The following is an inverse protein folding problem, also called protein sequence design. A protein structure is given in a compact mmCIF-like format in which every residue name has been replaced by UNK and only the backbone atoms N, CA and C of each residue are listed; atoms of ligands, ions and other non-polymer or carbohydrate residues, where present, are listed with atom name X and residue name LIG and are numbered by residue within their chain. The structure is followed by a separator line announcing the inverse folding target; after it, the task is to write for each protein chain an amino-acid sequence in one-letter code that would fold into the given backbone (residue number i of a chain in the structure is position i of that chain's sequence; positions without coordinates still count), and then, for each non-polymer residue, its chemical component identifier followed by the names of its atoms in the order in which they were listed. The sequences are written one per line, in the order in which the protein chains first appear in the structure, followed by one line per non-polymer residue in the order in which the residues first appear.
data_IF_357096474280
#
_entry.id   IF_357096474280
#
_cell.length_a   1.000
_cell.length_b   1.000
_cell.length_c   1.000
_cell.angle_alpha   90.00
_cell.angle_beta   90.00
_cell.angle_gamma   90.00
#
_symmetry.space_group_name_H-M   'P 1'
#
loop_
_entity.id
_entity.type
_entity.pdbx_description
1 polymer ?
#
# COMPACT_ATOMS: atom_id res chain seq x y z
N UNK A 1 -57.89 30.09 -7.72
CA UNK A 1 -56.82 29.52 -8.45
C UNK A 1 -55.24 31.13 -7.85
N UNK A 2 -55.29 30.82 -6.51
CA UNK A 2 -54.01 31.78 -6.15
C UNK A 2 -53.10 30.83 -5.47
N UNK A 3 -53.68 30.19 -4.58
CA UNK A 3 -52.74 29.01 -3.03
C UNK A 3 -52.22 28.22 -4.10
N UNK A 4 -52.30 27.24 -4.91
CA UNK A 4 -51.57 26.16 -5.80
C UNK A 4 -49.94 26.80 -6.16
N UNK A 5 -50.51 28.34 -7.24
CA UNK A 5 -49.35 28.92 -7.81
C UNK A 5 -48.17 28.62 -6.81
N UNK A 6 -48.30 29.11 -5.15
CA UNK A 6 -47.55 29.88 -3.89
C UNK A 6 -46.67 28.64 -3.73
N UNK A 7 -47.62 27.85 -3.70
CA UNK A 7 -46.74 26.12 -3.21
C UNK A 7 -45.62 25.80 -3.98
N UNK A 8 -46.03 25.82 -5.26
CA UNK A 8 -44.92 25.17 -6.66
C UNK A 8 -43.94 25.99 -6.69
N UNK A 9 -43.79 27.22 -6.41
CA UNK A 9 -43.13 28.50 -6.54
C UNK A 9 -42.14 27.88 -5.36
N UNK A 10 -42.24 28.03 -4.44
CA UNK A 10 -41.38 28.06 -3.00
C UNK A 10 -41.29 26.31 -2.80
N UNK A 11 -41.56 25.10 -2.96
CA UNK A 11 -40.77 23.62 -3.63
C UNK A 11 -39.56 24.25 -4.80
N UNK A 12 -39.58 24.59 -5.81
CA UNK A 12 -39.03 25.38 -6.33
C UNK A 12 -37.37 25.85 -6.38
N UNK A 13 -38.20 26.69 -5.68
CA UNK A 13 -36.99 27.51 -5.03
C UNK A 13 -36.14 27.25 -4.14
N UNK A 14 -36.58 26.41 -3.37
CA UNK A 14 -35.89 25.08 -2.12
C UNK A 14 -35.31 24.11 -2.80
N UNK A 15 -35.49 23.52 -3.71
CA UNK A 15 -34.86 23.12 -4.39
C UNK A 15 -33.37 23.66 -5.35
N UNK A 16 -33.64 24.46 -5.91
CA UNK A 16 -32.75 25.18 -6.65
C UNK A 16 -31.70 25.96 -5.43
N UNK A 17 -32.04 26.39 -4.23
CA UNK A 17 -31.27 26.62 -3.29
C UNK A 17 -30.32 25.29 -2.84
N UNK A 18 -31.12 24.16 -2.79
CA UNK A 18 -30.52 23.18 -1.83
C UNK A 18 -29.19 22.13 -3.00
N UNK A 19 -29.45 22.65 -4.32
CA UNK A 19 -28.95 21.78 -4.98
C UNK A 19 -27.58 23.33 -5.70
N UNK A 20 -27.65 24.35 -5.61
CA UNK A 20 -27.14 25.39 -5.68
C UNK A 20 -25.77 25.39 -4.32
N UNK A 21 -26.32 25.03 -3.09
CA UNK A 21 -25.37 25.28 -1.72
C UNK A 21 -24.82 23.16 -2.10
N UNK A 22 -25.73 22.57 -2.40
CA UNK A 22 -24.85 21.23 -2.57
C UNK A 22 -23.53 21.09 -3.77
N UNK A 23 -23.45 21.95 -4.88
CA UNK A 23 -22.34 22.23 -5.33
C UNK A 23 -21.72 22.97 -5.53
N UNK A 24 -21.64 23.68 -4.73
CA UNK A 24 -20.87 25.06 -4.00
C UNK A 24 -20.02 24.19 -2.86
N UNK A 25 -20.38 23.32 -1.95
CA UNK A 25 -20.04 22.47 -1.14
C UNK A 25 -18.97 21.07 -1.71
N UNK A 26 -19.29 20.61 -2.55
CA UNK A 26 -18.72 19.63 -3.27
C UNK A 26 -17.38 20.72 -4.20
N UNK A 27 -17.42 21.61 -4.77
CA UNK A 27 -16.73 22.59 -5.02
C UNK A 27 -15.30 23.05 -4.32
N UNK A 28 -15.82 23.35 -3.04
CA UNK A 28 -14.43 23.90 -2.25
C UNK A 28 -14.35 22.68 -1.54
N UNK A 29 -14.69 21.44 -1.65
CA UNK A 29 -13.92 20.11 -1.34
C UNK A 29 -13.14 19.61 -2.35
N UNK A 30 -13.45 19.82 -3.54
CA UNK A 30 -12.76 19.43 -4.66
C UNK A 30 -11.12 20.60 -4.68
N UNK A 31 -11.40 21.76 -4.34
CA UNK A 31 -10.17 22.67 -3.95
C UNK A 31 -9.46 22.57 -3.26
N UNK A 32 -9.88 21.92 -1.89
CA UNK A 32 -9.39 21.33 -0.96
C UNK A 32 -8.24 20.17 -0.77
N UNK A 33 -8.78 19.34 -1.67
CA UNK A 33 -8.42 17.90 -2.08
C UNK A 33 -7.14 18.76 -3.30
N UNK A 34 -7.47 19.53 -3.97
CA UNK A 34 -6.26 19.70 -5.39
C UNK A 34 -5.12 20.82 -4.57
N UNK A 35 -5.28 21.15 -3.26
CA UNK A 35 -4.47 21.99 -2.68
C UNK A 35 -3.37 20.89 -1.91
N UNK A 36 -4.43 20.03 -0.76
CA UNK A 36 -3.63 18.88 -0.63
C UNK A 36 -2.66 17.90 -1.37
N UNK A 37 -3.56 17.59 -2.28
CA UNK A 37 -2.80 16.79 -3.20
C UNK A 37 -1.33 17.65 -4.10
N UNK A 38 -1.12 19.11 -4.11
CA UNK A 38 0.02 19.95 -4.54
C UNK A 38 1.28 19.89 -3.41
N UNK A 39 0.89 19.40 -2.06
CA UNK A 39 1.92 19.36 -0.73
C UNK A 39 2.71 17.95 -1.21
N UNK A 40 2.04 16.96 -2.07
CA UNK A 40 3.30 15.74 -2.96
C UNK A 40 4.67 16.38 -3.28
N UNK A 41 5.06 15.94 -2.75
CA UNK A 41 6.54 16.24 -2.87
C UNK A 41 7.61 15.05 -3.77
N UNK A 42 7.80 14.83 -5.10
CA UNK A 42 9.01 14.05 -5.16
C UNK A 42 10.08 13.62 -4.84
N UNK A 43 10.58 14.77 -4.53
CA UNK A 43 12.38 14.64 -4.20
C UNK A 43 12.11 13.91 -2.61
N UNK A 44 10.94 14.60 -1.44
CA UNK A 44 10.12 14.48 -0.24
C UNK A 44 10.23 13.04 -0.20
N UNK A 45 9.43 12.23 -1.16
CA UNK A 45 9.21 10.65 -1.16
C UNK A 45 10.75 9.80 -1.49
N UNK A 46 11.29 10.19 -2.71
CA UNK A 46 12.46 9.75 -2.77
C UNK A 46 13.67 9.96 -1.89
N UNK A 47 13.34 10.72 -1.14
CA UNK A 47 14.16 11.37 0.23
C UNK A 47 13.89 10.10 1.20
N UNK A 48 12.58 9.65 1.42
CA UNK A 48 12.27 9.07 2.50
C UNK A 48 12.89 7.45 1.66
N UNK A 49 12.38 7.28 1.06
CA UNK A 49 12.96 5.96 0.25
C UNK A 49 14.12 6.02 0.42
N UNK A 50 15.25 6.45 0.15
CA UNK A 50 16.63 6.55 0.17
C UNK A 50 16.84 6.83 1.53
N UNK A 51 16.27 7.26 2.55
CA UNK A 51 16.51 7.16 4.19
C UNK A 51 16.58 5.75 4.27
N UNK A 52 15.48 4.71 3.81
CA UNK A 52 15.36 3.50 4.07
C UNK A 52 16.58 2.47 3.93
N UNK A 53 16.85 2.78 2.80
CA UNK A 53 18.04 2.19 2.10
C UNK A 53 19.32 2.01 2.53
N UNK A 54 19.69 3.33 4.12
CA UNK A 54 20.50 2.66 4.82
C UNK A 54 20.60 1.54 5.66
N UNK A 55 19.71 1.26 5.72
CA UNK A 55 19.09 -0.05 6.54
C UNK A 55 19.83 -1.48 5.55
N UNK A 56 19.33 -2.03 4.57
CA UNK A 56 19.88 -2.53 3.55
C UNK A 56 18.23 -3.01 3.18
N UNK A 57 18.26 -4.59 3.22
CA UNK A 57 16.43 -5.09 2.92
C UNK A 57 15.85 -4.92 3.97
N UNK A 58 16.33 -4.29 5.55
CA UNK A 58 15.30 -4.26 6.61
C UNK A 58 15.01 -5.75 7.00
N UNK A 59 15.26 -7.01 6.55
CA UNK A 59 15.23 -7.78 6.87
C UNK A 59 14.18 -8.18 8.33
N UNK A 60 13.53 -8.59 8.58
CA UNK A 60 12.51 -8.63 10.14
C UNK A 60 13.79 -9.82 10.88
N UNK A 61 13.85 -9.05 12.05
CA UNK A 61 14.87 -9.73 13.08
C UNK A 61 16.40 -9.59 13.39
N UNK A 62 16.57 -8.67 12.41
CA UNK A 62 17.99 -8.09 13.10
C UNK A 62 18.01 -6.93 13.30
N UNK A 63 19.11 -6.57 13.64
CA UNK A 63 19.02 -5.27 14.28
C UNK A 63 19.36 -4.05 13.56
N UNK A 64 19.58 -4.35 12.31
CA UNK A 64 19.43 -2.71 11.11
C UNK A 64 18.01 -2.50 10.82
N UNK A 65 16.48 -3.81 10.94
CA UNK A 65 14.99 -3.96 10.78
C UNK A 65 14.41 -3.02 12.44
N UNK A 66 15.52 -3.43 13.50
CA UNK A 66 14.95 -2.80 14.60
C UNK A 66 15.07 -0.78 14.20
N UNK A 67 16.62 -1.04 14.10
CA UNK A 67 17.08 0.52 13.76
C UNK A 67 16.28 0.86 12.40
N UNK A 68 15.53 0.45 11.62
CA UNK A 68 14.75 1.07 10.29
C UNK A 68 13.32 1.37 11.44
N UNK A 69 12.97 0.66 11.92
CA UNK A 69 11.60 0.55 12.79
C UNK A 69 12.02 2.10 13.83
N UNK A 70 12.79 2.32 14.52
CA UNK A 70 13.02 3.34 15.37
C UNK A 70 13.38 4.72 14.67
N UNK A 71 13.99 4.74 13.33
CA UNK A 71 14.05 5.55 12.45
C UNK A 71 12.79 5.97 11.86
N UNK A 72 12.05 5.47 11.71
CA UNK A 72 10.54 5.64 10.86
C UNK A 72 9.64 6.49 12.28
N UNK A 73 10.14 5.90 13.52
CA UNK A 73 9.21 6.05 14.52
C UNK A 73 9.43 7.89 14.40
N UNK A 74 10.81 8.00 14.49
CA UNK A 74 11.38 9.05 14.62
C UNK A 74 11.17 10.14 13.61
N UNK A 75 10.66 9.59 12.19
CA UNK A 75 10.23 10.30 11.28
C UNK A 75 9.29 11.16 11.39
N UNK A 76 8.19 9.85 11.13
CA UNK A 76 6.58 10.28 12.07
C UNK A 76 6.60 11.27 13.06
N UNK A 77 7.13 11.30 14.34
CA UNK A 77 7.33 12.41 15.13
C UNK A 77 7.53 13.76 14.72
N UNK A 78 8.61 13.50 13.96
CA UNK A 78 9.21 15.07 12.96
C UNK A 78 7.92 15.63 12.26
N UNK A 79 7.24 14.94 11.54
CA UNK A 79 5.85 15.01 10.71
C UNK A 79 4.90 15.15 11.55
N UNK A 80 4.81 15.89 13.04
CA UNK A 80 3.69 16.06 13.91
C UNK A 80 2.72 14.81 14.16
N UNK A 81 3.33 13.25 13.93
CA UNK A 81 2.85 12.07 14.01
C UNK A 81 2.77 11.28 15.04
N UNK A 82 2.34 11.68 16.36
CA UNK A 82 2.73 10.82 17.24
C UNK A 82 3.18 9.37 17.10
N UNK A 83 4.01 8.52 17.25
CA UNK A 83 4.44 7.27 16.87
C UNK A 83 3.74 6.00 18.08
N UNK A 84 2.95 5.64 18.02
CA UNK A 84 2.74 4.28 18.60
C UNK A 84 3.09 2.90 18.01
N UNK A 85 3.68 1.99 19.23
CA UNK A 85 3.97 0.48 18.31
C UNK A 85 3.15 -0.80 18.41
N UNK A 86 3.45 -1.81 18.21
CA UNK A 86 2.92 -3.01 18.42
C UNK A 86 4.05 -3.69 18.12
N UNK A 87 3.85 -4.68 19.94
CA UNK A 87 5.21 -5.79 19.95
C UNK A 87 4.40 -6.60 20.18
N UNK A 88 5.37 -8.13 19.35
CA UNK A 88 5.03 -9.32 19.37
C UNK A 88 5.80 -10.12 19.33
N UNK A 89 5.84 -11.53 19.48
CA UNK A 89 7.02 -12.54 20.04
C UNK A 89 6.57 -13.43 18.43
N UNK A 90 8.09 -13.31 17.39
CA UNK A 90 7.86 -14.36 16.22
C UNK A 90 8.93 -15.17 16.25
N UNK A 91 8.41 -16.39 16.78
CA UNK A 91 9.12 -17.87 16.69
C UNK A 91 8.61 -19.32 16.07
N UNK A 92 8.44 -18.98 14.84
CA UNK A 92 7.96 -20.30 14.12
C UNK A 92 8.85 -21.03 14.13
N UNK A 93 8.15 -22.56 14.21
CA UNK A 93 8.50 -23.43 14.63
C UNK A 93 9.54 -24.35 12.94
N UNK A 94 10.40 -24.89 13.84
CA UNK A 94 11.25 -25.18 12.72
C UNK A 94 10.13 -25.83 11.31
N UNK A 95 10.26 -25.28 10.44
CA UNK A 95 9.63 -26.55 9.14
C UNK A 95 10.52 -27.58 8.61
N UNK A 96 9.14 -28.58 9.14
CA UNK A 96 9.86 -30.12 8.45
C UNK A 96 10.55 -29.93 7.31
N UNK A 97 11.94 -30.19 6.61
CA UNK A 97 12.21 -30.60 5.72
C UNK A 97 11.10 -30.74 4.87
N UNK A 98 11.16 -29.25 3.54
CA UNK A 98 10.15 -29.92 2.62
C UNK A 98 10.54 -30.87 1.56
N UNK A 99 10.05 -32.25 1.60
CA UNK A 99 10.29 -33.54 0.56
C UNK A 99 10.22 -33.10 -0.71
N UNK A 100 11.98 -32.80 -1.22
CA UNK A 100 11.87 -32.42 -2.91
C UNK A 100 11.30 -33.38 -3.49
N UNK A 101 10.16 -33.03 -4.19
CA UNK A 101 9.62 -34.09 -5.00
C UNK A 101 10.32 -34.06 -6.03
N UNK A 102 10.98 -34.76 -6.33
CA UNK A 102 11.90 -35.07 -7.73
C UNK A 102 11.94 -34.38 -8.70
N UNK A 103 12.64 -33.46 -9.00
CA UNK A 103 12.47 -32.22 -10.17
C UNK A 103 11.90 -33.55 -11.55
N UNK A 104 11.29 -33.16 -12.27
CA UNK A 104 10.93 -34.05 -13.61
C UNK A 104 12.39 -33.43 -14.44
N UNK A 105 13.64 -34.18 -14.78
CA UNK A 105 14.88 -34.02 -15.73
C UNK A 105 14.30 -33.71 -17.12
N UNK A 106 13.44 -32.60 -17.00
CA UNK A 106 12.95 -32.56 -18.68
C UNK A 106 13.03 -31.20 -18.80
N UNK A 107 14.13 -30.64 -19.37
CA UNK A 107 14.11 -29.13 -19.86
C UNK A 107 12.73 -28.91 -20.14
N UNK A 108 12.31 -27.01 -19.84
CA UNK A 108 11.46 -26.81 -19.64
C UNK A 108 11.14 -26.23 -21.68
N UNK A 109 10.51 -27.07 -22.20
CA UNK A 109 9.67 -26.58 -23.73
C UNK A 109 9.33 -25.21 -23.47
N UNK A 110 11.05 -24.31 -23.90
CA UNK A 110 10.51 -22.86 -24.49
C UNK A 110 9.23 -22.88 -25.57
N UNK A 111 9.27 -23.86 -26.36
CA UNK A 111 8.35 -23.59 -27.87
C UNK A 111 7.02 -23.70 -27.37
N UNK A 112 6.02 -24.16 -26.56
CA UNK A 112 5.26 -24.35 -26.01
C UNK A 112 4.94 -23.10 -25.38
N UNK A 113 3.47 -22.52 -25.79
CA UNK A 113 3.04 -21.42 -24.73
C UNK A 113 2.17 -22.57 -23.85
N UNK A 114 3.44 -22.96 -22.89
CA UNK A 114 2.66 -23.47 -21.54
C UNK A 114 1.93 -22.40 -20.79
N UNK A 115 0.45 -22.76 -20.60
CA UNK A 115 -0.16 -21.64 -19.52
C UNK A 115 1.00 -21.93 -18.30
N UNK A 116 2.02 -20.53 -18.17
CA UNK A 116 2.83 -20.73 -17.08
C UNK A 116 2.26 -20.78 -15.61
N UNK A 117 2.64 -21.99 -14.88
CA UNK A 117 1.96 -21.51 -13.70
C UNK A 117 2.89 -20.63 -12.86
N UNK A 118 2.18 -19.40 -12.89
CA UNK A 118 2.16 -18.19 -11.86
C UNK A 118 2.97 -19.31 -10.53
N UNK A 119 4.29 -18.30 -9.93
CA UNK A 119 4.80 -18.59 -8.56
C UNK A 119 3.94 -19.13 -7.91
N UNK A 120 4.60 -19.94 -6.73
CA UNK A 120 4.02 -21.13 -6.09
C UNK A 120 2.74 -20.83 -4.84
N UNK A 121 1.91 -19.53 -5.25
CA UNK A 121 1.00 -18.85 -4.33
C UNK A 121 -0.16 -19.14 -4.92
N UNK A 122 -0.30 -19.60 -6.42
CA UNK A 122 -1.22 -19.42 -7.07
C UNK A 122 -2.09 -21.08 -7.42
N UNK A 123 -2.24 -21.77 -6.33
CA UNK A 123 -2.65 -22.88 -5.89
C UNK A 123 -3.84 -23.00 -5.40
N UNK A 124 -5.09 -22.23 -6.27
CA UNK A 124 -6.33 -22.56 -6.28
C UNK A 124 -6.33 -23.38 -7.33
N UNK A 125 -8.04 -24.23 -7.74
CA UNK A 125 -8.18 -25.25 -8.61
C UNK A 125 -8.71 -24.00 -9.46
N UNK A 126 -8.36 -23.36 -10.60
CA UNK A 126 -8.42 -22.81 -11.76
C UNK A 126 -7.36 -21.50 -12.12
N UNK A 127 -6.30 -21.64 -11.73
CA UNK A 127 -4.92 -21.68 -12.13
C UNK A 127 -4.76 -20.78 -13.33
N UNK A 128 -5.01 -19.16 -13.45
CA UNK A 128 -4.61 -18.69 -14.54
C UNK A 128 -3.66 -18.86 -15.54
N UNK A 129 -3.95 -19.19 -16.73
CA UNK A 129 -2.49 -19.79 -17.27
C UNK A 129 -2.09 -18.04 -18.03
N UNK A 130 -0.86 -17.48 -17.46
CA UNK A 130 -0.40 -16.51 -17.85
C UNK A 130 0.39 -16.46 -19.30
N UNK A 131 0.36 -16.12 -20.39
CA UNK A 131 1.13 -16.44 -21.58
C UNK A 131 1.85 -14.61 -21.03
N UNK A 132 3.74 -15.31 -20.96
CA UNK A 132 4.54 -14.86 -21.19
C UNK A 132 5.91 -15.10 -20.89
N UNK A 133 6.67 -14.26 -20.41
CA UNK A 133 7.80 -14.47 -20.05
C UNK A 133 7.91 -14.48 -18.50
N UNK A 134 8.57 -15.49 -18.23
CA UNK A 134 8.65 -16.08 -16.75
C UNK A 134 10.15 -15.79 -16.39
N UNK A 135 10.35 -14.75 -15.41
CA UNK A 135 11.65 -14.54 -14.55
C UNK A 135 12.00 -15.30 -13.61
N UNK A 136 13.10 -16.10 -13.30
CA UNK A 136 13.21 -16.59 -11.46
C UNK A 136 12.54 -16.26 -10.52
N UNK A 137 11.40 -16.60 -10.06
CA UNK A 137 10.86 -15.77 -9.07
C UNK A 137 11.39 -16.57 -7.44
N UNK A 138 11.59 -16.26 -6.63
CA UNK A 138 12.32 -16.58 -5.24
C UNK A 138 13.04 -16.07 -4.64
N UNK A 139 13.10 -15.99 -3.33
CA UNK A 139 13.94 -15.02 -2.77
C UNK A 139 15.50 -15.25 -2.87
N UNK A 140 16.13 -14.45 -3.22
CA UNK A 140 17.42 -14.59 -3.06
C UNK A 140 18.08 -14.22 -1.86
N UNK A 141 18.98 -15.27 -1.72
CA UNK A 141 19.81 -15.34 -0.40
C UNK A 141 21.36 -15.83 -0.70
N UNK A 142 21.61 -15.67 -1.65
CA UNK A 142 23.08 -15.52 -1.99
C UNK A 142 23.45 -14.20 -1.68
N UNK A 143 23.91 -14.15 -1.03
CA UNK A 143 24.62 -12.58 -0.23
C UNK A 143 26.38 -12.54 -1.57
N UNK A 144 26.92 -12.92 -2.27
CA UNK A 144 27.78 -13.29 -3.69
C UNK A 144 27.23 -12.74 -4.59
N UNK A 145 25.88 -12.92 -5.15
CA UNK A 145 25.26 -12.64 -6.39
C UNK A 145 24.68 -10.71 -6.22
N UNK A 146 24.97 -9.91 -4.91
CA UNK A 146 25.01 -8.81 -5.19
C UNK A 146 26.04 -8.40 -5.36
N UNK A 147 26.61 -7.61 -6.16
CA UNK A 147 27.40 -6.58 -6.85
C UNK A 147 28.23 -5.99 -5.62
N UNK A 148 27.24 -4.85 -5.10
CA UNK A 148 27.62 -3.85 -4.47
C UNK A 148 28.31 -4.61 -3.01
N UNK A 149 29.21 -4.17 -2.51
CA UNK A 149 30.44 -4.59 -1.30
C UNK A 149 29.51 -3.92 -0.14
N UNK A 150 29.19 -3.21 0.02
CA UNK A 150 28.03 -2.26 0.69
C UNK A 150 27.09 -2.63 0.92
N UNK A 151 26.19 -3.19 0.08
CA UNK A 151 24.86 -3.56 0.04
C UNK A 151 25.29 -5.28 0.66
N UNK A 152 25.91 -5.95 0.84
CA UNK A 152 26.54 -7.37 0.71
C UNK A 152 26.96 -6.91 2.16
N UNK A 153 27.73 -6.03 2.63
CA UNK A 153 27.42 -6.31 4.25
C UNK A 153 26.61 -5.77 5.21
N UNK A 154 25.58 -4.92 4.59
CA UNK A 154 24.29 -4.62 5.49
C UNK A 154 23.53 -5.46 5.49
N UNK A 155 23.40 -6.54 4.33
CA UNK A 155 22.80 -7.54 4.18
C UNK A 155 23.05 -8.63 5.20
N UNK A 156 24.41 -9.21 5.40
CA UNK A 156 24.85 -10.04 6.40
C UNK A 156 24.46 -11.15 7.64
N UNK A 157 23.56 -10.08 8.08
CA UNK A 157 23.19 -10.15 9.44
C UNK A 157 21.84 -10.98 9.29
N UNK A 158 22.03 -12.34 9.87
CA UNK A 158 21.07 -13.40 9.67
C UNK A 158 20.17 -12.82 10.57
N UNK A 159 18.52 -12.64 10.42
CA UNK A 159 17.35 -12.56 11.50
C UNK A 159 17.77 -14.03 12.27
N UNK A 160 17.06 -13.36 14.15
CA UNK A 160 17.07 -14.45 15.46
C UNK A 160 15.46 -14.45 15.41
N UNK A 161 15.10 -15.43 16.09
CA UNK A 161 13.68 -15.38 16.58
C UNK A 161 13.59 -14.56 18.08
N UNK A 162 12.45 -14.27 17.99
CA UNK A 162 12.50 -13.20 19.16
C UNK A 162 11.35 -12.01 19.30
N UNK A 163 11.90 -10.93 19.85
CA UNK A 163 10.49 -9.89 19.61
C UNK A 163 10.52 -9.08 18.60
N UNK A 164 9.45 -8.35 17.98
CA UNK A 164 9.13 -7.71 17.05
C UNK A 164 8.38 -6.60 17.27
N UNK A 165 8.43 -5.42 16.80
CA UNK A 165 7.74 -4.28 16.86
C UNK A 165 7.69 -3.52 15.36
N UNK A 166 6.27 -2.77 15.17
CA UNK A 166 5.70 -2.45 14.01
C UNK A 166 5.50 -0.95 14.67
N UNK A 167 4.83 0.29 13.79
CA UNK A 167 5.36 1.34 13.93
C UNK A 167 3.89 2.05 13.34
N UNK A 168 2.66 2.08 13.69
CA UNK A 168 1.69 3.39 13.10
C UNK A 168 1.38 4.56 13.91
N UNK A 169 0.68 5.56 13.74
CA UNK A 169 0.48 6.57 14.21
C UNK A 169 -1.01 7.19 13.80
N UNK A 170 -1.29 8.00 14.46
CA UNK A 170 -3.15 8.37 13.76
C UNK A 170 -3.13 9.78 13.88
N UNK A 171 -4.32 10.18 13.11
CA UNK A 171 -4.62 11.86 12.60
C UNK A 171 -5.97 11.50 13.30
N UNK A 172 -6.28 11.91 14.60
CA UNK A 172 -7.68 12.04 15.06
C UNK A 172 -8.93 12.87 14.12
N UNK A 173 -9.64 12.32 14.24
CA UNK A 173 -11.13 12.50 13.41
C UNK A 173 -11.67 13.78 14.47
N UNK A 174 -12.02 14.46 14.05
CA UNK A 174 -12.70 15.94 14.61
C UNK A 174 -14.55 15.49 15.19
N UNK A 175 -15.04 15.13 14.30
CA UNK A 175 -16.27 14.74 14.60
C UNK A 175 -16.74 13.71 14.80
N UNK A 176 -15.85 12.36 13.95
CA UNK A 176 -15.87 10.99 14.35
C UNK A 176 -14.58 10.60 14.43
N UNK A 177 -14.38 10.56 16.06
CA UNK A 177 -13.19 10.25 16.40
C UNK A 177 -12.70 8.29 16.71
N UNK A 178 -14.25 8.03 16.70
CA UNK A 178 -14.56 6.45 16.97
C UNK A 178 -14.40 5.63 15.56
N UNK A 179 -14.17 6.36 14.59
CA UNK A 179 -14.58 5.93 13.14
C UNK A 179 -12.99 6.22 12.68
N UNK A 180 -12.38 5.66 11.82
CA UNK A 180 -11.00 5.16 11.35
C UNK A 180 -10.74 4.47 9.84
N UNK A 181 -10.17 5.24 8.98
CA UNK A 181 -9.49 4.42 7.76
C UNK A 181 -8.05 4.16 7.92
N UNK A 182 -7.39 2.75 7.76
CA UNK A 182 -5.90 2.66 8.02
C UNK A 182 -5.40 2.10 6.33
N UNK A 183 -4.12 3.35 6.19
CA UNK A 183 -3.48 3.11 5.21
C UNK A 183 -2.31 2.73 5.49
N UNK A 184 -1.81 1.73 5.03
CA UNK A 184 -0.61 0.48 5.82
C UNK A 184 0.19 0.61 4.00
N UNK A 185 1.49 -0.33 4.45
CA UNK A 185 2.33 -0.67 3.88
C UNK A 185 3.07 -1.35 4.83
N UNK A 186 4.18 -2.67 4.48
CA UNK A 186 5.30 -3.52 5.07
C UNK A 186 6.36 -2.66 4.96
N UNK A 187 7.35 -2.70 6.16
CA UNK A 187 8.82 -1.77 6.21
C UNK A 187 9.82 -2.73 6.09
N UNK A 188 9.57 -3.96 5.94
CA UNK A 188 10.48 -5.19 6.00
C UNK A 188 10.57 -5.65 4.46
N UNK A 189 12.12 -6.49 3.95
CA UNK A 189 12.36 -6.56 2.76
C UNK A 189 12.73 -8.13 2.62
N UNK A 190 13.43 -8.29 1.57
CA UNK A 190 14.32 -9.41 1.33
C UNK A 190 15.02 -9.27 0.29
N UNK A 191 15.95 -10.58 -0.46
CA UNK A 191 16.62 -10.29 -1.53
C UNK A 191 18.44 -9.49 -1.52
N UNK A 192 18.59 -9.62 -0.28
CA UNK A 192 19.97 -9.11 -0.61
C UNK A 192 20.19 -7.90 -1.25
N UNK A 193 19.19 -6.81 -0.82
CA UNK A 193 19.20 -5.93 -1.88
C UNK A 193 19.26 -4.78 -0.57
N UNK A 194 18.33 -3.16 -1.21
CA UNK A 194 17.99 -2.25 -0.36
C UNK A 194 16.42 -2.21 -0.49
N UNK A 195 15.80 -3.11 -0.69
CA UNK A 195 14.28 -3.35 -0.37
C UNK A 195 13.88 -1.93 -0.94
N UNK A 196 13.96 -1.15 -2.40
CA UNK A 196 14.04 0.14 -2.49
C UNK A 196 11.95 -0.03 -3.00
N UNK A 197 11.90 -1.51 -3.41
CA UNK A 197 10.72 -1.02 -4.38
C UNK A 197 9.52 -2.34 -3.29
N UNK A 198 9.89 -2.84 -2.91
CA UNK A 198 9.14 -4.46 -2.22
C UNK A 198 10.19 -3.98 -0.71
N UNK A 199 9.71 -3.60 0.07
CA UNK A 199 8.19 -2.35 0.09
C UNK A 199 9.12 -0.63 0.38
N UNK A 200 10.04 0.07 0.42
CA UNK A 200 10.53 0.85 0.58
C UNK A 200 9.83 1.73 0.17
N UNK A 201 9.01 1.94 -1.23
CA UNK A 201 7.96 2.53 -2.09
C UNK A 201 6.78 2.62 -1.27
N UNK A 202 6.19 1.52 -0.72
CA UNK A 202 4.62 1.69 -0.17
C UNK A 202 5.06 1.97 1.35
N UNK A 203 5.84 2.32 1.79
CA UNK A 203 6.39 2.45 3.07
C UNK A 203 6.79 4.05 3.20
N UNK A 204 7.30 4.78 2.40
CA UNK A 204 7.33 6.04 2.05
C UNK A 204 5.79 6.78 1.65
N UNK A 205 5.37 6.26 1.16
CA UNK A 205 3.92 6.80 0.55
C UNK A 205 3.20 7.11 1.52
N UNK A 206 3.24 6.09 2.62
CA UNK A 206 2.14 5.95 3.88
C UNK A 206 2.66 7.05 4.56
N UNK A 207 4.24 7.16 4.83
CA UNK A 207 5.15 8.49 5.87
C UNK A 207 4.24 9.94 4.77
N UNK A 208 4.68 9.73 3.56
CA UNK A 208 4.45 11.17 3.05
C UNK A 208 2.64 11.46 3.15
N UNK A 209 1.97 10.81 2.83
CA UNK A 209 0.46 10.64 3.39
C UNK A 209 0.15 11.52 5.08
N UNK A 210 0.92 10.36 6.01
CA UNK A 210 1.03 10.97 7.31
C UNK A 210 1.53 12.46 7.29
N UNK A 211 3.28 12.78 6.55
CA UNK A 211 2.94 13.92 6.62
C UNK A 211 2.05 15.03 6.44
N UNK A 212 1.34 14.75 5.30
CA UNK A 212 0.19 15.89 4.74
C UNK A 212 -0.83 15.91 6.06
N UNK A 213 -1.46 14.36 6.05
CA UNK A 213 -2.55 14.61 6.93
C UNK A 213 -2.40 15.33 8.49
N UNK A 214 -0.95 15.28 9.18
CA UNK A 214 -0.91 15.08 10.35
C UNK A 214 -0.01 17.02 10.39
N UNK A 215 -0.41 17.75 9.25
CA UNK A 215 0.27 18.72 9.15
C UNK A 215 -1.55 20.15 9.70
N UNK A 216 -0.74 20.97 10.94
CA UNK A 216 -1.66 21.64 11.70
C UNK A 216 -2.62 22.60 11.09
N UNK A 217 -2.85 22.54 9.29
CA UNK A 217 -3.54 23.02 9.29
C UNK A 217 -4.91 22.11 8.95
N UNK A 218 -4.83 20.83 8.62
CA UNK A 218 -5.38 19.89 8.42
C UNK A 218 -6.13 18.96 9.51
N UNK A 219 -7.20 19.67 9.05
CA UNK A 219 -8.44 18.31 9.57
C UNK A 219 -9.23 17.65 9.26
N UNK A 220 -9.59 16.62 9.53
CA UNK A 220 -10.35 15.33 9.55
C UNK A 220 -11.72 15.30 10.26
N UNK A 221 -13.32 14.76 9.38
CA UNK A 221 -14.19 14.17 10.33
C UNK A 221 -13.39 13.23 10.96
N UNK A 222 -13.39 12.02 10.03
CA UNK A 222 -12.60 10.69 10.66
C UNK A 222 -11.23 10.70 11.09
N UNK A 223 -10.98 9.34 11.73
CA UNK A 223 -9.63 9.20 12.49
C UNK A 223 -8.75 8.66 11.05
N UNK A 224 -7.43 8.89 11.05
CA UNK A 224 -6.68 8.11 9.49
C UNK A 224 -5.56 7.38 10.59
N UNK A 225 -5.36 6.06 10.52
CA UNK A 225 -4.38 5.86 10.68
C UNK A 225 -3.15 5.19 9.81
N UNK A 226 -2.00 5.03 9.95
CA UNK A 226 -0.83 5.61 8.93
C UNK A 226 0.02 4.11 9.97
N UNK A 227 0.18 3.07 8.93
CA UNK A 227 0.42 1.67 9.72
C UNK A 227 1.95 1.16 8.46
N UNK A 228 2.69 1.18 9.76
CA UNK A 228 4.28 0.40 8.93
C UNK A 228 4.29 -0.73 9.32
N UNK A 229 3.90 -2.04 8.60
CA UNK A 229 3.93 -3.43 9.15
C UNK A 229 5.39 -3.69 9.07
N UNK A 230 5.70 -4.87 9.82
CA UNK A 230 7.08 -5.48 10.03
C UNK A 230 6.48 -6.95 9.93
N UNK A 231 7.68 -7.79 9.05
CA UNK A 231 7.43 -9.29 9.32
C UNK A 231 6.45 -9.56 8.36
N UNK A 232 6.05 -8.84 7.09
CA UNK A 232 5.05 -9.31 5.98
C UNK A 232 5.68 -10.43 5.08
N UNK A 233 6.64 -10.39 4.65
CA UNK A 233 8.02 -11.42 3.95
C UNK A 233 7.97 -12.82 4.65
N UNK A 234 7.62 -12.86 5.60
CA UNK A 234 7.74 -14.44 6.12
C UNK A 234 5.83 -14.73 6.59
N UNK A 235 5.46 -13.90 6.30
CA UNK A 235 3.92 -14.68 5.98
C UNK A 235 2.84 -13.43 7.31
N UNK A 236 3.10 -12.30 6.87
CA UNK A 236 1.80 -10.92 7.19
C UNK A 236 1.75 -11.06 9.02
N UNK A 237 2.90 -11.20 9.56
CA UNK A 237 2.84 -11.18 10.91
C UNK A 237 2.68 -9.98 11.19
N UNK A 238 2.83 -9.33 10.97
CA UNK A 238 2.88 -7.85 11.72
C UNK A 238 1.30 -7.32 11.63
N UNK A 239 1.11 -7.61 10.70
CA UNK A 239 -0.54 -7.29 10.52
C UNK A 239 -1.25 -7.91 11.08
N UNK A 240 -1.04 -9.45 11.34
CA UNK A 240 -1.84 -10.52 11.96
C UNK A 240 -1.41 -9.97 13.35
N UNK A 241 -0.57 -9.69 13.84
CA UNK A 241 -0.27 -9.31 15.46
C UNK A 241 -0.78 -8.20 15.76
N UNK A 242 -1.36 -7.08 14.79
CA UNK A 242 -2.16 -5.73 14.87
C UNK A 242 -3.75 -5.82 15.31
N UNK A 243 -4.06 -7.13 14.18
CA UNK A 243 -5.46 -6.94 14.22
C UNK A 243 -6.27 -7.96 15.05
N UNK A 244 -5.01 -9.03 15.54
CA UNK A 244 -5.55 -10.26 16.68
C UNK A 244 -5.64 -8.80 17.86
N UNK A 245 -4.58 -8.14 18.58
CA UNK A 245 -4.20 -7.12 19.43
C UNK A 245 -5.39 -5.83 19.78
N UNK A 246 -5.96 -5.88 18.07
CA UNK A 246 -6.98 -4.80 17.99
C UNK A 246 -8.49 -5.08 17.72
N UNK A 247 -8.68 -6.23 16.94
CA UNK A 247 -9.72 -6.34 16.61
C UNK A 247 -10.81 -6.24 17.22
N UNK A 248 -10.88 -6.89 18.57
CA UNK A 248 -11.85 -6.81 19.58
C UNK A 248 -12.01 -5.25 20.00
N UNK A 249 -11.37 -4.44 20.13
CA UNK A 249 -11.34 -3.25 20.55
C UNK A 249 -11.86 -1.85 20.28
N UNK A 250 -12.10 -2.16 19.06
CA UNK A 250 -12.69 -1.36 18.15
C UNK A 250 -13.99 -0.65 18.35
N UNK A 251 -14.10 0.83 18.22
CA UNK A 251 -14.85 1.99 18.79
C UNK A 251 -15.52 1.53 20.47
N UNK A 252 -13.98 0.86 21.16
CA UNK A 252 -14.22 1.18 22.22
C UNK A 252 -13.62 2.38 23.47
N UNK A 253 -14.31 2.91 23.43
CA UNK A 253 -14.07 4.31 24.49
C UNK A 253 -12.86 4.12 26.20
N UNK A 254 -11.98 4.36 25.89
CA UNK A 254 -11.07 4.48 27.23
C UNK A 254 -10.23 5.29 27.70
N UNK A 255 -10.52 5.98 28.47
CA UNK A 255 -11.39 5.84 29.57
C UNK A 255 -12.64 6.04 29.07
N UNK A 256 -13.75 5.02 29.77
CA UNK A 256 -14.81 5.04 29.87
C UNK A 256 -15.72 6.84 29.64
N UNK A 257 -15.70 7.40 28.94
CA UNK A 257 -16.71 8.73 29.29
C UNK A 257 -15.31 10.20 28.46
N UNK A 258 -14.46 9.57 28.18
CA UNK A 258 -13.24 10.58 27.78
C UNK A 258 -13.35 11.16 26.26
N UNK A 259 -14.20 10.59 25.62
CA UNK A 259 -14.56 10.61 24.09
C UNK A 259 -13.06 10.42 23.58
N UNK A 260 -12.20 9.69 23.74
CA UNK A 260 -10.75 9.13 23.33
C UNK A 260 -10.97 7.34 23.25
N UNK A 261 -10.69 6.75 21.93
CA UNK A 261 -10.88 5.67 21.57
C UNK A 261 -9.17 5.16 20.52
N UNK A 262 -8.45 4.98 21.51
CA UNK A 262 -7.47 4.39 21.20
C UNK A 262 -7.37 2.81 19.81
N UNK A 263 -8.70 2.28 19.53
CA UNK A 263 -8.86 1.98 18.25
C UNK A 263 -10.24 2.16 17.61
N UNK A 264 -10.50 3.35 17.20
CA UNK A 264 -11.61 3.45 15.95
C UNK A 264 -12.38 2.63 15.49
N UNK A 265 -13.30 2.24 15.10
CA UNK A 265 -13.81 1.58 14.47
C UNK A 265 -13.41 1.56 12.58
N UNK A 266 -12.99 0.06 12.18
CA UNK A 266 -12.53 0.44 11.15
C UNK A 266 -13.26 0.71 10.28
N UNK A 267 -13.06 1.27 8.77
CA UNK A 267 -14.36 1.64 7.97
C UNK A 267 -13.84 1.03 6.42
N UNK A 268 -11.76 0.91 6.45
CA UNK A 268 -11.64 0.45 5.07
C UNK A 268 -9.93 0.17 5.55
N UNK A 269 -9.11 -0.80 4.90
CA UNK A 269 -8.00 -0.75 4.81
C UNK A 269 -7.47 -0.81 3.38
N UNK A 270 -6.63 0.33 3.52
CA UNK A 270 -5.58 0.46 2.07
C UNK A 270 -4.21 0.14 2.54
N UNK A 271 -3.70 -0.79 1.42
CA UNK A 271 -2.15 -1.52 1.90
C UNK A 271 -1.83 -0.78 0.39
N UNK A 272 -0.15 -0.53 0.46
CA UNK A 272 0.53 0.09 -0.58
C UNK A 272 1.93 -1.23 -0.47
N UNK A 273 1.62 -1.47 -1.55
CA UNK A 273 2.97 -2.91 -1.73
C UNK A 273 3.06 -2.40 -3.30
N UNK A 274 4.67 -2.24 -3.53
CA UNK A 274 5.47 -2.25 -4.65
C UNK A 274 4.89 -1.37 -5.19
N UNK A 275 5.60 -0.07 -5.59
CA UNK A 275 4.83 0.92 -6.51
C UNK A 275 5.46 1.76 -7.43
N UNK A 276 6.63 0.88 -8.11
CA UNK A 276 7.88 1.20 -8.40
C UNK A 276 7.87 1.22 -10.12
N UNK A 277 7.33 -0.38 -10.00
CA UNK A 277 7.93 -0.94 -11.97
C UNK A 277 6.70 -1.34 -12.37
N UNK A 278 6.26 -0.74 -13.91
CA UNK A 278 5.51 -1.09 -14.98
C UNK A 278 6.06 -1.11 -16.25
N UNK A 279 6.95 -2.03 -16.43
CA UNK A 279 7.63 -1.52 -17.21
C UNK A 279 7.55 -2.44 -18.79
N UNK A 280 6.70 -3.20 -18.77
CA UNK A 280 5.94 -4.29 -19.53
C UNK A 280 7.08 -5.73 -20.01
N UNK A 281 6.93 -6.40 -20.75
CA UNK A 281 7.20 -7.86 -20.73
C UNK A 281 8.21 -7.24 -21.43
N UNK A 282 9.36 -8.35 -21.11
CA UNK A 282 10.57 -8.23 -21.87
C UNK A 282 10.26 -8.59 -23.11
N UNK A 283 10.88 -7.48 -24.39
CA UNK A 283 11.17 -7.78 -25.73
C UNK A 283 11.71 -9.65 -26.24
N UNK A 284 11.21 -9.89 -27.41
CA UNK A 284 11.63 -11.26 -27.69
C UNK A 284 12.99 -11.62 -27.44
N UNK A 285 14.11 -11.20 -27.80
CA UNK A 285 14.99 -11.09 -27.29
C UNK A 285 15.80 -11.13 -25.80
N UNK A 286 14.75 -10.82 -24.46
CA UNK A 286 14.88 -11.19 -22.99
C UNK A 286 14.80 -9.40 -22.37
N UNK A 287 15.03 -8.83 -23.23
CA UNK A 287 15.70 -7.17 -22.68
C UNK A 287 14.29 -6.76 -21.91
N UNK A 288 14.44 -6.23 -20.42
CA UNK A 288 13.33 -5.10 -20.33
C UNK A 288 13.61 -3.95 -20.62
N UNK A 289 12.76 -3.35 -20.66
CA UNK A 289 13.12 -1.54 -20.96
C UNK A 289 12.90 -0.97 -19.19
N UNK A 290 14.09 0.09 -19.49
CA UNK A 290 14.72 0.51 -18.38
C UNK A 290 13.24 1.82 -18.19
N UNK A 291 12.73 2.30 -18.92
CA UNK A 291 11.25 3.14 -18.53
C UNK A 291 10.05 2.68 -18.71
N UNK A 292 9.37 3.20 -18.01
CA UNK A 292 8.03 2.64 -17.47
C UNK A 292 7.35 2.46 -18.94
N UNK A 293 5.99 1.71 -19.49
CA UNK A 293 5.80 1.42 -20.77
C UNK A 293 4.56 3.08 -20.53
N UNK A 294 4.03 3.27 -22.14
CA UNK A 294 3.12 4.13 -21.64
C UNK A 294 1.86 4.31 -21.38
N UNK A 295 1.56 2.72 -21.10
CA UNK A 295 0.32 2.46 -20.41
C UNK A 295 0.54 2.25 -18.89
N UNK A 296 1.94 2.55 -18.60
CA UNK A 296 1.65 2.85 -16.63
C UNK A 296 0.53 3.33 -16.12
N UNK A 297 0.24 2.57 -15.00
CA UNK A 297 -0.85 2.02 -14.42
C UNK A 297 -0.99 1.95 -12.57
N UNK A 298 -1.65 2.96 -11.94
CA UNK A 298 -1.73 2.11 -10.24
C UNK A 298 -2.95 1.36 -10.15
N UNK A 299 -2.64 0.14 -9.99
CA UNK A 299 -3.50 -0.34 -9.51
C UNK A 299 -3.90 -0.79 -8.59
N UNK A 300 -5.55 -0.61 -8.67
CA UNK A 300 -6.11 -0.64 -7.44
C UNK A 300 -6.84 -2.03 -7.17
N UNK A 301 -6.67 -3.02 -6.12
CA UNK A 301 -6.60 -4.44 -6.12
C UNK A 301 -7.81 -4.97 -4.89
N UNK A 302 -8.90 -5.86 -5.44
CA UNK A 302 -9.48 -6.22 -4.25
C UNK A 302 -9.44 -7.68 -4.56
N UNK A 303 -9.73 -8.65 -3.29
CA UNK A 303 -9.55 -9.64 -2.91
C UNK A 303 -11.04 -10.53 -3.50
N UNK A 304 -10.86 -10.95 -4.30
CA UNK A 304 -12.06 -12.12 -4.95
C UNK A 304 -12.79 -12.98 -4.47
N UNK A 305 -11.94 -13.52 -3.20
CA UNK A 305 -12.70 -14.50 -1.80
C UNK A 305 -13.14 -13.97 -0.68
N UNK A 306 -12.96 -11.94 -1.05
CA UNK A 306 -13.28 -11.62 0.34
C UNK A 306 -14.91 -11.71 1.03
N UNK A 307 -15.47 -12.01 2.14
CA UNK A 307 -16.63 -11.98 2.48
C UNK A 307 -17.28 -10.55 2.29
N UNK A 308 -16.28 -10.02 2.31
CA UNK A 308 -16.89 -8.19 1.71
C UNK A 308 -16.39 -7.66 0.44
N UNK A 309 -16.08 -8.47 -0.89
CA UNK A 309 -15.89 -8.25 -1.75
C UNK A 309 -16.88 -7.31 -2.59
N UNK A 310 -18.28 -6.99 -2.40
CA UNK A 310 -18.89 -5.99 -2.83
C UNK A 310 -18.56 -4.55 -2.28
N UNK A 311 -18.39 -4.53 -0.93
CA UNK A 311 -17.57 -3.47 -0.46
C UNK A 311 -16.23 -2.85 -0.59
N UNK A 312 -15.27 -3.93 -0.87
CA UNK A 312 -13.89 -3.89 -1.40
C UNK A 312 -14.19 -3.32 -2.73
N UNK A 313 -14.81 -3.79 -3.74
CA UNK A 313 -15.01 -3.29 -4.97
C UNK A 313 -15.60 -1.64 -5.05
N UNK A 314 -16.28 -1.61 -3.93
CA UNK A 314 -16.90 -0.12 -3.98
C UNK A 314 -16.10 1.09 -3.53
N UNK A 315 -15.17 0.43 -2.53
CA UNK A 315 -13.99 1.47 -2.07
C UNK A 315 -13.05 1.25 -2.91
N UNK A 316 -12.44 0.49 -3.72
CA UNK A 316 -11.66 0.36 -4.69
C UNK A 316 -11.85 1.52 -6.09
N UNK A 317 -13.15 1.40 -6.63
CA UNK A 317 -14.39 2.42 -7.71
C UNK A 317 -13.88 4.12 -6.90
N UNK A 318 -13.89 4.32 -5.83
CA UNK A 318 -13.91 5.63 -5.09
C UNK A 318 -12.43 5.78 -4.98
N UNK A 319 -11.37 5.39 -5.01
CA UNK A 319 -9.72 5.32 -5.27
C UNK A 319 -9.86 5.60 -6.73
N UNK A 320 -10.49 5.40 -7.58
CA UNK A 320 -10.29 4.76 -9.03
C UNK A 320 -11.07 6.68 -9.42
N UNK A 321 -11.92 6.95 -9.61
CA UNK A 321 -12.62 8.23 -9.31
C UNK A 321 -11.91 8.99 -8.64
N UNK A 322 -11.16 9.30 -7.36
CA UNK A 322 -10.41 10.38 -7.08
C UNK A 322 -8.93 10.10 -7.78
N UNK A 323 -8.37 9.31 -8.53
CA UNK A 323 -7.08 8.89 -9.44
C UNK A 323 -7.66 9.81 -11.20
N UNK A 324 -8.97 9.51 -11.07
CA UNK A 324 -9.38 10.37 -12.64
C UNK A 324 -8.99 11.60 -12.33
N UNK A 325 -9.77 12.21 -11.12
CA UNK A 325 -9.84 13.42 -10.89
C UNK A 325 -8.45 14.25 -10.48
N UNK A 326 -7.54 13.65 -9.85
CA UNK A 326 -6.47 14.37 -9.30
C UNK A 326 -5.25 13.74 -9.68
N UNK A 327 -4.96 12.23 -10.33
CA UNK A 327 -3.58 11.84 -10.99
C UNK A 327 -3.07 13.23 -11.92
N UNK A 328 -1.56 12.84 -11.84
CA UNK A 328 -1.00 14.18 -12.40
C UNK A 328 -0.22 13.30 -13.87
N UNK A 329 -0.17 12.73 -14.12
CA UNK A 329 0.86 11.25 -14.71
C UNK A 329 0.33 10.12 -15.18
N UNK A 330 0.02 8.75 -14.03
CA UNK A 330 -0.41 8.04 -15.13
C UNK A 330 -2.14 7.68 -13.91
N UNK A 331 -2.76 6.96 -15.11
CA UNK A 331 -3.89 6.68 -14.78
C UNK A 331 -3.91 5.61 -13.16
N UNK A 332 -5.05 5.28 -13.15
CA UNK A 332 -5.22 4.20 -12.50
C UNK A 332 -6.39 3.39 -12.83
N UNK A 333 -6.30 1.97 -12.68
CA UNK A 333 -7.24 0.75 -13.08
C UNK A 333 -7.76 -0.13 -11.64
N UNK A 334 -9.07 -0.89 -11.89
CA UNK A 334 -9.72 -1.38 -10.68
C UNK A 334 -9.47 -3.07 -11.21
N UNK A 335 -9.15 -4.08 -10.45
CA UNK A 335 -8.52 -5.13 -11.03
C UNK A 335 -9.29 -6.08 -9.49
N UNK A 336 -10.04 -7.32 -9.35
CA UNK A 336 -9.99 -8.41 -8.61
C UNK A 336 -8.83 -8.91 -7.97
N UNK A 337 -7.62 -8.57 -7.82
CA UNK A 337 -6.53 -9.63 -7.97
C UNK A 337 -5.52 -8.99 -6.67
N UNK A 338 -6.51 -8.64 -5.53
CA UNK A 338 -5.39 -8.56 -4.53
C UNK A 338 -4.93 -10.00 -3.82
N UNK A 339 -3.32 -9.93 -3.90
CA UNK A 339 -2.31 -11.31 -3.63
C UNK A 339 -1.72 -10.73 -2.15
N UNK A 340 -1.60 -11.77 -1.21
CA UNK A 340 -0.97 -11.93 -0.65
C UNK A 340 -0.11 -10.18 -0.24
N UNK A 341 -0.97 -9.68 0.39
CA UNK A 341 0.12 -8.85 0.99
C UNK A 341 -1.04 -8.58 2.56
N UNK A 342 -0.49 -7.61 3.02
CA UNK A 342 -1.08 -7.25 4.52
C UNK A 342 -2.53 -7.21 4.78
N UNK A 343 -3.43 -6.36 3.70
CA UNK A 343 -4.58 -6.45 3.56
C UNK A 343 -5.67 -7.92 3.36
N UNK A 344 -4.70 -8.86 3.26
CA UNK A 344 -5.51 -10.09 2.70
C UNK A 344 -6.01 -10.10 4.71
N UNK A 345 -5.25 -9.93 5.68
CA UNK A 345 -5.77 -10.13 7.18
C UNK A 345 -7.06 -10.01 7.39
N UNK A 346 -7.12 -8.10 6.65
CA UNK A 346 -8.53 -7.80 7.18
C UNK A 346 -9.63 -7.72 6.27
N UNK A 347 -9.44 -8.71 5.27
CA UNK A 347 -10.29 -8.61 4.31
C UNK A 347 -11.72 -9.23 4.62
N UNK A 348 -12.06 -10.08 5.20
CA UNK A 348 -13.55 -10.38 5.61
C UNK A 348 -13.79 -9.72 7.10
N UNK A 349 -12.98 -8.25 7.46
CA UNK A 349 -13.75 -7.36 8.65
C UNK A 349 -14.10 -6.28 8.31
N UNK A 350 -13.00 -5.94 7.48
CA UNK A 350 -13.07 -4.32 7.09
C UNK A 350 -12.66 -4.54 5.40
N UNK A 351 -13.66 -3.49 4.22
CA UNK A 351 -13.29 -3.63 3.03
C UNK A 351 -12.11 -3.46 3.12
N UNK A 352 -11.11 -4.05 2.12
CA UNK A 352 -9.58 -4.05 2.19
C UNK A 352 -9.80 -3.84 0.50
N UNK A 353 -8.84 -2.73 -0.05
CA UNK A 353 -7.78 -2.80 -1.49
C UNK A 353 -6.34 -2.64 -0.82
N UNK A 354 -5.73 -3.22 -2.26
CA UNK A 354 -4.18 -2.86 -2.33
C UNK A 354 -3.65 -2.07 -3.63
N UNK A 355 -3.09 -1.08 -3.55
CA UNK A 355 -2.15 -0.14 -4.34
C UNK A 355 -0.95 -1.41 -5.13
N UNK A 356 -0.53 -1.18 -5.83
CA UNK A 356 0.18 -1.93 -6.47
C UNK A 356 0.61 -1.39 -7.83
N UNK A 357 2.08 -1.24 -8.70
CA UNK A 357 2.81 -1.05 -9.42
C UNK A 357 2.14 -1.46 -10.86
N UNK A 358 1.38 -2.59 -10.77
CA UNK A 358 1.58 -3.46 -12.18
C UNK A 358 0.26 -4.84 -11.97
N UNK A 359 -0.92 -5.41 -12.45
CA UNK A 359 -1.83 -6.51 -12.23
C UNK A 359 -0.94 -7.36 -12.32
N UNK A 360 -0.87 -8.07 -11.03
CA UNK A 360 0.07 -9.22 -10.88
C UNK A 360 -0.98 -10.69 -11.39
N UNK A 361 -0.35 -11.53 -12.56
CA UNK A 361 -1.21 -12.42 -13.27
C UNK A 361 -2.46 -12.60 -14.07
N UNK A 362 -2.71 -11.37 -14.50
CA UNK A 362 -3.23 -11.10 -15.43
C UNK A 362 -3.27 -10.97 -16.70
N UNK A 363 -2.40 -10.67 -17.17
CA UNK A 363 -1.43 -9.87 -18.40
C UNK A 363 -0.56 -10.56 -18.93
N UNK A 364 -0.33 -11.00 -19.80
CA UNK A 364 0.74 -11.08 -20.66
C UNK A 364 2.10 -10.23 -20.59
N UNK A 365 2.85 -10.53 -19.37
CA UNK A 365 4.12 -10.27 -19.01
C UNK A 365 4.00 -8.56 -18.55
N UNK A 366 3.05 -8.36 -18.60
CA UNK A 366 2.76 -7.01 -18.10
C UNK A 366 2.61 -6.55 -16.38
N UNK A 367 2.44 -7.74 -15.36
CA UNK A 367 2.44 -8.09 -14.19
C UNK A 367 3.83 -8.80 -13.72
N UNK A 368 5.14 -7.95 -14.56
CA UNK A 368 6.12 -8.45 -14.06
C UNK A 368 7.03 -7.62 -13.59
N UNK A 369 7.81 -8.03 -12.43
CA UNK A 369 8.72 -7.11 -11.64
C UNK A 369 9.84 -8.23 -11.89
N UNK A 370 11.31 -7.61 -12.46
CA UNK A 370 12.80 -8.57 -12.32
C UNK A 370 13.35 -8.05 -10.85
N UNK A 371 12.65 -7.23 -10.73
CA UNK A 371 13.27 -6.70 -9.35
C UNK A 371 13.23 -7.60 -8.05
N UNK A 372 11.82 -7.80 -7.67
CA UNK A 372 11.47 -8.40 -6.81
C UNK A 372 11.94 -9.74 -6.01
N UNK A 373 12.17 -9.42 -5.02
CA UNK A 373 13.10 -9.97 -3.79
C UNK A 373 14.67 -10.22 -4.69
N UNK A 374 14.69 -9.58 -4.95
CA UNK A 374 16.14 -9.94 -5.88
C UNK A 374 17.39 -8.88 -5.62
N UNK A 375 19.12 -8.77 -6.00
CA UNK A 375 19.73 -8.06 -5.25
C UNK A 375 19.22 -7.02 -6.27
N UNK A 376 18.69 -6.96 -7.76
CA UNK A 376 18.55 -5.48 -8.10
C UNK A 376 17.42 -4.18 -8.00
N UNK A 377 16.60 -4.78 -6.44
CA UNK A 377 15.98 -4.01 -5.98
C UNK A 377 16.72 -3.03 -4.85
N UNK A 378 17.39 -2.29 -5.81
CA UNK A 378 18.23 -1.00 -5.26
C UNK A 378 17.88 0.16 -5.68
N UNK A 379 18.46 1.36 -5.28
CA UNK A 379 18.43 2.33 -5.57
C UNK A 379 18.24 2.69 -7.11
N UNK A 380 19.70 2.43 -7.25
CA UNK A 380 19.93 2.60 -8.77
C UNK A 380 19.50 2.23 -10.10
N UNK A 381 18.65 1.24 -9.64
CA UNK A 381 17.70 0.78 -10.65
C UNK A 381 16.52 1.28 -11.04
N UNK A 382 16.15 2.16 -10.27
CA UNK A 382 14.86 3.03 -10.49
C UNK A 382 15.27 4.54 -11.09
N UNK A 383 14.64 5.13 -11.97
CA UNK A 383 14.31 6.51 -12.24
C UNK A 383 13.31 7.42 -11.62
N UNK A 384 13.17 8.42 -12.15
CA UNK A 384 12.10 9.35 -11.92
C UNK A 384 11.15 8.88 -11.85
N UNK A 385 10.70 7.93 -13.19
CA UNK A 385 9.26 7.94 -14.02
C UNK A 385 9.13 6.92 -13.20
N UNK A 386 9.65 6.13 -12.34
CA UNK A 386 9.13 5.05 -11.41
C UNK A 386 8.61 5.96 -10.42
N UNK A 387 9.64 6.59 -9.58
CA UNK A 387 9.38 7.20 -8.35
C UNK A 387 8.09 7.71 -8.82
N UNK A 388 7.96 8.68 -9.95
CA UNK A 388 6.10 9.66 -10.02
C UNK A 388 5.26 8.38 -10.47
N UNK A 389 5.41 6.98 -10.84
CA UNK A 389 4.33 6.28 -10.82
C UNK A 389 3.92 6.12 -9.04
N UNK A 390 4.90 5.91 -8.13
CA UNK A 390 4.54 5.90 -7.14
C UNK A 390 3.98 6.91 -6.44
N UNK A 391 4.41 8.18 -6.82
CA UNK A 391 3.90 9.43 -6.80
C UNK A 391 2.34 9.75 -7.22
N UNK A 392 2.38 9.01 -7.80
CA UNK A 392 0.82 9.42 -8.69
C UNK A 392 0.14 8.06 -7.32
N UNK A 393 0.11 6.90 -7.11
CA UNK A 393 -0.71 5.99 -6.25
C UNK A 393 -0.46 7.17 -4.49
N UNK A 394 0.37 7.40 -4.05
CA UNK A 394 0.37 8.69 -3.44
C UNK A 394 -0.93 9.91 -3.52
N UNK A 395 -1.03 10.03 -4.54
CA UNK A 395 -1.91 10.92 -5.39
C UNK A 395 -3.17 10.35 -5.16
N UNK A 396 -3.66 9.56 -5.89
CA UNK A 396 -5.08 8.48 -5.57
C UNK A 396 -5.46 8.43 -4.36
N UNK A 397 -4.19 7.83 -3.30
CA UNK A 397 -4.97 7.47 -1.74
C UNK A 397 -5.21 9.05 -0.98
N UNK A 398 -4.24 9.93 -1.21
CA UNK A 398 -4.31 10.89 -0.76
C UNK A 398 -6.14 11.74 -0.78
N UNK A 399 -6.19 11.67 -2.33
CA UNK A 399 -7.41 12.39 -2.75
C UNK A 399 -8.42 11.45 -2.32
N UNK A 400 -8.90 10.34 -2.73
CA UNK A 400 -9.75 9.37 -2.30
C UNK A 400 -9.80 9.58 -0.56
N UNK A 401 -8.85 9.48 0.24
CA UNK A 401 -8.79 8.98 1.70
C UNK A 401 -9.41 10.94 2.30
N UNK A 402 -8.81 12.35 1.24
CA UNK A 402 -9.06 13.24 1.42
C UNK A 402 -10.83 13.52 1.93
N UNK A 403 -11.17 12.74 0.67
CA UNK A 403 -13.17 13.07 0.46
C UNK A 403 -13.35 11.52 1.18
N UNK A 404 -13.02 10.70 1.49
CA UNK A 404 -13.47 9.76 2.64
C UNK A 404 -13.29 9.95 4.06
N UNK A 405 -12.51 10.90 4.62
CA UNK A 405 -12.61 11.21 5.89
C UNK A 405 -12.77 12.68 5.86
N UNK A 406 -13.20 13.31 5.13
CA UNK A 406 -13.62 14.48 5.40
C UNK A 406 -12.81 15.65 5.59
N UNK A 407 -11.75 15.42 4.94
CA UNK A 407 -10.42 16.51 5.21
C UNK A 407 -10.82 17.83 4.83
N UNK A 408 -10.31 18.72 5.46
CA UNK A 408 -10.76 20.29 5.60
C UNK A 408 -9.48 20.88 5.48
N UNK A 409 -8.90 22.24 5.01
CA UNK A 409 -7.80 23.07 5.56
C UNK A 409 -8.52 24.56 6.51
N UNK A 410 -8.08 24.51 7.57
CA UNK A 410 -7.77 25.75 8.48
C UNK A 410 -7.58 26.49 7.89
N UNK A 411 -7.98 28.12 7.99
CA UNK A 411 -6.97 29.13 7.58
C UNK A 411 -5.82 29.55 8.72
#
# INVERSE_FOLDING_TARGET
MSDHALILAHAAALSLTATLSATALAQSNDEEIVELVSRLDLESYKSTIKGLTQFGDRRQGTERNRMAVDWIASQLEAMGCSPERIEYVFDPEPRPPRSRRPRSNEEPDLTTPTGGRVGRNGSGPGGSSIYGYRAPTGVNRDLMAQPDERIRELNREEPVNGPRSEVYCTKVGTSRPDEMYILGAHMDGHGVNEAVNDNGSGTALVMELARIFSSPDVETEVSIRFALWNNEETGLNGAQAYFDQRVALQGIENPAGSSEYPEPRWLGMIQHDMMLWDHGAPSADGVVSRDQRPEADVNIEFQSGSELIEESMQLAFKFKAAADQFNTDYPATVGPHMTNTDSSVFMNTVPSISLRENERGAHTGAGWNPTWHTPLDVWTTFTDDDFRLGLNAAQTTLSAVARLAGAKLND
#
